data_IF_760322848256
#
_entry.id   IF_760322848256
#
_cell.length_a   1.000
_cell.length_b   1.000
_cell.length_c   1.000
_cell.angle_alpha   90.00
_cell.angle_beta   90.00
_cell.angle_gamma   90.00
#
_symmetry.space_group_name_H-M   'P 1'
#
loop_
_entity.id
_entity.type
_entity.pdbx_description
1 polymer ?
#
# COMPACT_ATOMS: atom_id res chain seq x y z
N UNK A 1 28.53 -28.85 51.63
CA UNK A 1 27.58 -28.01 50.84
C UNK A 1 27.70 -26.98 50.19
N UNK A 2 28.65 -26.08 50.30
CA UNK A 2 29.79 -25.50 49.48
C UNK A 2 30.25 -26.17 48.26
N UNK A 3 30.70 -27.60 48.43
CA UNK A 3 30.99 -28.18 47.00
C UNK A 3 30.18 -28.01 45.79
N UNK A 4 28.96 -28.36 46.63
CA UNK A 4 27.68 -28.17 45.08
C UNK A 4 27.41 -26.75 44.74
N UNK A 5 27.63 -25.89 45.24
CA UNK A 5 27.89 -24.56 44.82
C UNK A 5 29.39 -24.16 44.13
N UNK A 6 29.89 -24.60 44.05
CA UNK A 6 31.22 -24.66 43.20
C UNK A 6 30.93 -25.31 42.05
N UNK A 7 30.91 -26.38 42.05
CA UNK A 7 30.41 -27.32 40.93
C UNK A 7 29.15 -26.77 39.78
N UNK A 8 28.24 -26.05 40.49
CA UNK A 8 27.13 -25.64 39.97
C UNK A 8 27.62 -24.18 39.28
N UNK A 9 28.44 -23.61 39.92
CA UNK A 9 29.23 -22.33 39.20
C UNK A 9 30.39 -22.46 37.77
N UNK A 10 30.93 -23.57 38.28
CA UNK A 10 31.63 -24.05 37.39
C UNK A 10 31.17 -24.35 36.18
N UNK A 11 30.06 -25.35 36.26
CA UNK A 11 29.26 -25.45 35.17
C UNK A 11 28.18 -24.89 34.44
N UNK A 12 27.79 -23.57 35.41
CA UNK A 12 27.40 -22.18 34.82
C UNK A 12 28.28 -21.25 33.62
N UNK A 13 28.91 -21.23 34.42
CA UNK A 13 30.85 -20.34 33.66
C UNK A 13 31.18 -21.39 32.45
N UNK A 14 31.10 -22.26 32.60
CA UNK A 14 31.09 -23.36 30.65
C UNK A 14 30.27 -22.88 30.16
N UNK A 15 28.51 -23.36 30.17
CA UNK A 15 27.50 -22.97 29.68
C UNK A 15 27.74 -21.54 28.88
N UNK A 16 27.40 -20.70 30.14
CA UNK A 16 27.57 -19.25 29.41
C UNK A 16 29.34 -18.90 28.65
N UNK A 17 29.76 -19.28 28.59
CA UNK A 17 31.10 -18.87 28.08
C UNK A 17 31.01 -19.73 26.50
N UNK A 18 30.56 -20.83 26.51
CA UNK A 18 29.87 -21.42 25.59
C UNK A 18 29.16 -20.99 24.51
N UNK A 19 28.37 -20.48 25.23
CA UNK A 19 27.62 -19.75 24.27
C UNK A 19 27.11 -18.40 23.98
N UNK A 20 28.44 -17.84 24.82
CA UNK A 20 29.08 -16.49 23.79
C UNK A 20 29.50 -16.62 23.22
N UNK A 21 30.95 -17.44 22.59
CA UNK A 21 31.60 -17.93 22.18
C UNK A 21 30.89 -18.36 20.65
N UNK A 22 29.79 -19.32 20.90
CA UNK A 22 28.56 -19.52 20.09
C UNK A 22 28.19 -18.85 18.95
N UNK A 23 27.92 -17.50 19.81
CA UNK A 23 27.57 -16.52 19.29
C UNK A 23 28.46 -15.67 18.62
N UNK A 24 28.95 -15.54 19.25
CA UNK A 24 30.98 -14.76 18.08
C UNK A 24 31.16 -15.58 17.35
N UNK A 25 31.13 -16.94 17.07
CA UNK A 25 31.39 -17.47 15.75
C UNK A 25 30.35 -17.62 15.14
N UNK A 26 29.07 -17.72 15.21
CA UNK A 26 27.96 -17.26 14.27
C UNK A 26 28.01 -15.70 13.16
N UNK A 27 28.38 -14.62 14.58
CA UNK A 27 28.34 -13.16 14.16
C UNK A 27 29.27 -13.45 13.08
N UNK A 28 30.42 -13.50 13.48
CA UNK A 28 32.10 -13.13 12.55
C UNK A 28 32.20 -14.00 11.63
N UNK A 29 30.70 -15.05 11.38
CA UNK A 29 30.90 -15.26 9.77
C UNK A 29 30.23 -14.82 9.15
N UNK A 30 28.96 -14.10 9.51
CA UNK A 30 28.25 -13.43 8.39
C UNK A 30 28.69 -11.68 8.39
N UNK A 31 29.47 -11.44 9.19
CA UNK A 31 30.01 -9.87 8.90
C UNK A 31 31.29 -9.39 8.07
N UNK A 32 31.68 -10.41 7.36
CA UNK A 32 32.29 -10.11 6.49
C UNK A 32 32.25 -10.45 5.13
N UNK A 33 31.39 -10.45 4.20
CA UNK A 33 30.84 -10.87 3.07
C UNK A 33 29.74 -9.70 2.59
N UNK A 34 29.10 -9.24 3.71
CA UNK A 34 28.07 -8.06 3.30
C UNK A 34 28.79 -6.65 3.78
N UNK A 35 29.85 -6.42 4.43
CA UNK A 35 30.29 -5.22 4.91
C UNK A 35 31.02 -4.18 4.03
N UNK A 36 31.97 -5.10 3.55
CA UNK A 36 32.73 -4.50 1.84
C UNK A 36 31.74 -4.08 1.21
N UNK A 37 31.03 -4.57 0.67
CA UNK A 37 30.07 -3.94 -0.40
C UNK A 37 29.33 -2.77 0.02
N UNK A 38 28.83 -2.31 1.36
CA UNK A 38 27.97 -1.79 1.55
C UNK A 38 28.38 -0.53 1.92
N UNK A 39 29.72 -0.14 2.14
CA UNK A 39 30.71 0.93 2.19
C UNK A 39 31.09 1.66 0.74
N UNK A 40 30.75 0.90 -0.43
CA UNK A 40 31.10 1.82 -1.53
C UNK A 40 29.79 2.29 -2.29
N UNK A 41 28.63 3.06 -1.70
CA UNK A 41 27.97 3.93 -2.10
C UNK A 41 27.16 4.94 -1.81
N UNK A 42 28.31 5.73 -1.00
CA UNK A 42 28.49 7.10 -0.96
C UNK A 42 27.88 8.20 -1.90
N UNK A 43 26.20 8.09 -2.04
CA UNK A 43 25.71 9.07 -3.06
C UNK A 43 25.72 10.79 -2.20
N UNK A 44 26.74 11.36 -3.52
CA UNK A 44 26.87 12.95 -3.24
C UNK A 44 25.86 13.42 -3.56
N UNK A 45 24.99 13.94 -2.90
CA UNK A 45 23.54 14.61 -2.93
C UNK A 45 24.17 16.03 -3.29
N UNK A 46 24.34 16.38 -4.60
CA UNK A 46 24.65 17.52 -5.15
C UNK A 46 23.52 18.43 -5.00
N UNK A 47 23.12 19.05 -4.21
CA UNK A 47 21.74 19.58 -3.89
C UNK A 47 21.82 21.14 -5.15
N UNK A 48 21.59 20.66 -6.23
CA UNK A 48 20.58 21.91 -7.32
C UNK A 48 19.91 21.99 -6.59
N UNK A 49 19.68 23.30 -5.99
CA UNK A 49 18.39 24.07 -5.98
C UNK A 49 18.14 24.50 -6.95
N UNK A 50 16.85 23.89 -7.66
CA UNK A 50 16.11 24.30 -8.85
C UNK A 50 15.50 25.47 -8.28
N UNK A 51 15.46 26.54 -9.41
CA UNK A 51 14.50 27.84 -8.81
C UNK A 51 13.26 27.71 -9.55
N UNK A 52 12.49 27.18 -8.52
CA UNK A 52 11.17 26.78 -9.06
C UNK A 52 10.21 28.30 -9.13
N UNK A 53 10.51 28.98 -10.17
CA UNK A 53 9.34 30.06 -10.60
C UNK A 53 8.20 29.91 -10.26
N UNK A 54 7.43 29.92 -9.02
CA UNK A 54 5.68 29.70 -9.30
C UNK A 54 4.98 30.65 -9.53
N UNK A 55 4.84 30.38 -11.01
CA UNK A 55 3.17 31.08 -11.51
C UNK A 55 2.20 30.94 -10.40
N UNK A 56 1.85 31.74 -9.81
CA UNK A 56 0.59 32.14 -9.15
C UNK A 56 0.00 31.97 -10.03
N UNK A 57 -1.03 31.61 -11.14
CA UNK A 57 -2.07 31.41 -11.55
C UNK A 57 -3.23 31.89 -10.91
N UNK A 58 -3.71 33.00 -11.35
CA UNK A 58 -4.54 34.19 -10.54
C UNK A 58 -5.88 33.48 -10.99
N UNK A 59 -6.66 33.04 -10.77
CA UNK A 59 -7.90 32.70 -10.50
C UNK A 59 -9.34 33.70 -10.67
N UNK A 60 -9.18 34.29 -12.03
CA UNK A 60 -10.48 34.87 -11.90
C UNK A 60 -11.73 34.55 -12.15
N UNK A 61 -12.51 35.05 -10.58
CA UNK A 61 -13.87 34.45 -10.47
C UNK A 61 -14.99 34.09 -11.90
N UNK A 62 -15.71 33.59 -12.07
CA UNK A 62 -16.30 32.96 -13.12
C UNK A 62 -17.47 34.08 -13.09
N UNK A 63 -17.62 34.87 -14.14
CA UNK A 63 -18.98 36.22 -14.17
C UNK A 63 -19.97 35.20 -13.57
N UNK A 64 -20.65 35.34 -12.74
CA UNK A 64 -22.36 35.09 -12.45
C UNK A 64 -23.12 35.62 -13.53
N UNK A 65 -23.43 34.55 -14.02
CA UNK A 65 -24.80 34.68 -15.36
C UNK A 65 -25.87 35.50 -14.11
N UNK A 66 -26.11 36.64 -15.09
CA UNK A 66 -27.53 36.67 -14.57
C UNK A 66 -28.98 36.10 -14.66
N UNK A 67 -29.27 35.76 -13.71
CA UNK A 67 -30.32 34.21 -13.77
C UNK A 67 -31.53 35.72 -13.73
N UNK A 68 -32.11 35.18 -15.20
CA UNK A 68 -33.67 35.78 -15.73
C UNK A 68 -34.68 35.19 -14.71
N UNK A 69 -35.22 36.36 -14.06
CA UNK A 69 -36.65 36.16 -13.13
C UNK A 69 -37.19 34.67 -13.92
N UNK A 70 -37.64 33.84 -13.61
CA UNK A 70 -38.78 33.26 -13.38
C UNK A 70 -40.21 33.68 -13.61
N UNK A 71 -40.79 33.52 -14.88
CA UNK A 71 -42.35 33.89 -14.92
C UNK A 71 -42.89 33.93 -14.08
N UNK A 72 -44.20 34.52 -13.72
CA UNK A 72 -44.74 34.54 -12.44
C UNK A 72 -45.79 33.21 -12.73
N UNK A 73 -46.29 32.55 -11.07
CA UNK A 73 -46.54 31.42 -11.48
C UNK A 73 -48.02 31.81 -11.81
N UNK A 74 -48.49 30.74 -12.70
CA UNK A 74 -49.80 30.44 -13.07
C UNK A 74 -50.44 29.93 -11.83
N UNK A 75 -51.52 30.82 -11.42
CA UNK A 75 -52.87 30.30 -10.51
C UNK A 75 -53.21 29.10 -10.62
N UNK A 76 -53.07 28.03 -9.94
CA UNK A 76 -53.79 26.68 -10.01
C UNK A 76 -55.21 26.79 -9.24
N UNK A 77 -56.43 26.44 -8.81
CA UNK A 77 -57.62 26.49 -7.84
C UNK A 77 -56.57 25.48 -6.58
N UNK A 78 -56.64 25.99 -5.54
CA UNK A 78 -56.54 25.29 -4.00
C UNK A 78 -57.29 24.37 -4.34
N UNK A 79 -57.55 23.11 -4.48
CA UNK A 79 -57.96 21.84 -4.01
C UNK A 79 -58.26 21.71 -2.41
N UNK A 80 -59.03 21.90 -1.48
CA UNK A 80 -58.58 21.74 -0.14
C UNK A 80 -58.28 19.92 0.55
N UNK A 81 -57.60 19.69 0.60
CA UNK A 81 -57.15 18.57 1.34
C UNK A 81 -56.98 18.69 2.51
N UNK A 82 -58.40 17.95 3.15
CA UNK A 82 -58.56 17.48 4.32
C UNK A 82 -57.64 17.35 5.31
N UNK A 83 -57.50 17.81 6.46
CA UNK A 83 -56.59 17.33 7.72
C UNK A 83 -56.63 15.80 7.84
N UNK A 84 -55.81 14.92 7.68
CA UNK A 84 -55.75 13.61 8.65
C UNK A 84 -54.84 13.71 9.32
N UNK A 85 -54.59 13.52 10.55
CA UNK A 85 -53.63 13.25 11.47
C UNK A 85 -52.95 12.03 11.41
N UNK A 86 -51.22 12.25 10.37
CA UNK A 86 -51.01 11.38 10.79
C UNK A 86 -49.89 11.16 12.01
N UNK A 87 -50.33 10.38 13.10
CA UNK A 87 -49.86 9.91 14.26
C UNK A 87 -49.06 8.59 13.62
N UNK A 88 -48.24 8.17 13.24
CA UNK A 88 -47.23 6.99 13.28
C UNK A 88 -45.85 7.41 13.51
N UNK A 89 -45.49 7.18 14.61
CA UNK A 89 -44.02 7.29 15.00
C UNK A 89 -43.24 6.19 13.84
N UNK A 90 -42.48 6.84 13.42
CA UNK A 90 -41.70 5.47 12.28
C UNK A 90 -40.91 5.25 13.31
N UNK A 91 -40.99 3.90 13.83
CA UNK A 91 -39.87 3.29 14.89
C UNK A 91 -38.85 2.34 13.54
N UNK A 92 -37.70 2.72 13.19
CA UNK A 92 -37.07 2.29 12.66
C UNK A 92 -35.98 1.93 13.51
N UNK A 93 -36.45 0.70 13.15
CA UNK A 93 -35.49 -0.92 13.67
C UNK A 93 -34.01 -0.89 13.46
N UNK A 94 -32.94 -0.31 13.52
CA UNK A 94 -31.37 -0.37 13.62
C UNK A 94 -31.47 -1.25 13.18
N UNK A 95 -31.02 -2.34 12.04
CA UNK A 95 -30.20 -3.90 12.21
C UNK A 95 -29.03 -3.79 12.96
N UNK A 96 -28.84 -4.66 13.68
CA UNK A 96 -27.66 -4.57 14.66
C UNK A 96 -26.30 -4.88 13.74
N UNK A 97 -25.28 -3.37 14.03
CA UNK A 97 -24.15 -3.90 13.24
C UNK A 97 -23.21 -4.52 14.11
N UNK A 98 -23.06 -6.03 13.34
CA UNK A 98 -22.51 -6.72 13.75
C UNK A 98 -21.14 -6.50 12.73
N UNK A 99 -19.63 -6.29 13.94
CA UNK A 99 -18.45 -5.79 12.95
C UNK A 99 -17.91 -7.24 12.96
N UNK A 100 -18.25 -7.89 11.83
CA UNK A 100 -17.23 -9.05 11.49
C UNK A 100 -15.75 -8.48 11.34
N UNK A 101 -15.33 -8.64 13.08
CA UNK A 101 -14.01 -8.69 12.61
C UNK A 101 -13.89 -9.97 12.46
N UNK A 102 -13.96 -10.73 11.56
CA UNK A 102 -12.84 -11.64 11.15
C UNK A 102 -11.51 -11.67 11.10
N UNK A 103 -11.26 -11.65 12.40
CA UNK A 103 -9.45 -12.23 12.55
C UNK A 103 -8.99 -13.21 12.11
N UNK A 104 -9.02 -12.79 10.51
CA UNK A 104 -8.80 -13.81 9.49
C UNK A 104 -8.37 -12.86 8.13
N UNK A 105 -7.22 -11.84 8.83
CA UNK A 105 -6.56 -10.91 8.16
C UNK A 105 -5.31 -12.01 8.64
N UNK A 106 -4.83 -13.00 7.37
CA UNK A 106 -3.65 -13.40 7.74
C UNK A 106 -2.24 -13.01 8.83
N UNK A 107 -1.86 -13.40 9.41
CA UNK A 107 -0.84 -13.16 10.05
C UNK A 107 0.62 -13.13 9.53
N UNK A 108 0.72 -12.44 8.25
CA UNK A 108 1.93 -12.04 7.61
C UNK A 108 2.85 -11.50 8.67
N UNK A 109 2.96 -12.17 9.97
CA UNK A 109 4.41 -11.86 10.56
C UNK A 109 5.30 -13.00 9.99
N UNK A 110 5.42 -12.48 8.92
CA UNK A 110 6.66 -13.60 8.34
C UNK A 110 7.28 -13.20 6.78
N UNK A 111 8.18 -11.97 7.25
CA UNK A 111 9.39 -11.74 6.37
C UNK A 111 10.10 -11.06 7.13
N UNK A 112 11.36 -11.24 7.59
CA UNK A 112 12.66 -10.22 7.54
C UNK A 112 12.59 -9.08 6.68
N UNK A 113 12.39 -8.39 6.56
CA UNK A 113 12.72 -7.35 5.34
C UNK A 113 14.09 -7.24 5.37
N UNK A 114 14.79 -8.25 4.78
CA UNK A 114 15.86 -8.27 3.92
C UNK A 114 15.92 -7.02 3.19
N UNK A 115 16.75 -5.94 3.36
CA UNK A 115 16.98 -4.75 2.23
C UNK A 115 17.13 -5.30 1.20
N UNK A 116 16.86 -6.23 0.69
CA UNK A 116 17.03 -6.84 -1.05
C UNK A 116 15.42 -7.15 -1.46
N UNK A 117 14.41 -7.04 -0.53
CA UNK A 117 12.69 -7.41 -0.89
C UNK A 117 12.68 -6.32 -1.75
N UNK A 118 12.29 -6.17 -3.34
CA UNK A 118 12.17 -5.23 -4.69
C UNK A 118 10.58 -4.88 -4.02
N UNK A 119 10.37 -3.86 -3.85
CA UNK A 119 9.02 -2.73 -3.19
C UNK A 119 8.96 -2.30 -5.13
N UNK A 120 7.52 -2.33 -5.48
CA UNK A 120 7.17 -1.45 -6.48
C UNK A 120 6.87 -0.38 -6.12
N UNK A 121 7.04 0.74 -6.48
CA UNK A 121 7.14 2.46 -6.16
C UNK A 121 5.73 2.77 -6.82
N UNK A 122 5.59 2.28 -8.08
CA UNK A 122 4.79 2.80 -9.04
C UNK A 122 4.04 1.58 -9.91
N UNK A 123 2.84 1.60 -10.25
CA UNK A 123 1.80 0.24 -11.23
C UNK A 123 1.40 1.37 -12.10
N UNK A 124 1.75 1.64 -13.33
CA UNK A 124 1.41 1.66 -14.30
C UNK A 124 -0.10 0.95 -14.64
N UNK A 125 -1.04 1.59 -15.34
CA UNK A 125 -2.58 1.04 -15.89
C UNK A 125 -1.95 0.90 -17.30
N UNK A 126 -2.11 -0.34 -17.81
CA UNK A 126 -2.04 -1.13 -19.38
C UNK A 126 -3.14 -0.48 -19.85
N UNK A 127 -2.90 -0.15 -21.22
CA UNK A 127 -4.06 0.48 -22.20
C UNK A 127 -4.93 -0.93 -22.84
N UNK A 128 -6.10 -0.78 -23.02
CA UNK A 128 -7.09 -2.11 -23.58
C UNK A 128 -6.79 -1.79 -24.89
N UNK A 129 -6.83 -3.37 -25.65
CA UNK A 129 -6.91 -3.31 -26.51
C UNK A 129 -7.76 -3.49 -27.82
N UNK A 130 -7.93 -1.90 -28.30
CA UNK A 130 -9.06 -1.58 -29.11
C UNK A 130 -9.95 -3.11 -29.60
N UNK A 131 -9.27 -4.11 -30.60
CA UNK A 131 -9.76 -4.90 -31.05
C UNK A 131 -10.58 -5.88 -30.08
N UNK A 132 -9.91 -5.90 -29.14
CA UNK A 132 -10.38 -6.94 -28.00
C UNK A 132 -12.02 -6.30 -26.98
N UNK A 133 -11.70 -4.68 -26.85
CA UNK A 133 -12.53 -3.89 -26.23
C UNK A 133 -14.08 -4.09 -27.17
N UNK A 134 -13.98 -4.26 -28.76
CA UNK A 134 -15.17 -4.07 -29.39
C UNK A 134 -15.48 -5.21 -29.57
N UNK A 135 -14.82 -6.67 -29.38
CA UNK A 135 -15.53 -7.45 -29.14
C UNK A 135 -16.04 -7.69 -27.41
N UNK A 136 -15.55 -7.42 -26.89
CA UNK A 136 -16.06 -7.54 -25.50
C UNK A 136 -14.78 -9.10 -24.89
N UNK A 137 -13.40 -9.14 -25.32
CA UNK A 137 -12.90 -9.64 -25.20
C UNK A 137 -12.02 -9.95 -24.08
N UNK A 138 -12.58 -10.26 -22.84
CA UNK A 138 -11.18 -10.27 -21.65
C UNK A 138 -10.15 -11.42 -22.11
N UNK A 139 -9.18 -11.09 -21.00
CA UNK A 139 -7.92 -11.76 -20.67
C UNK A 139 -7.06 -12.15 -19.64
N UNK A 140 -6.09 -12.86 -19.74
CA UNK A 140 -5.05 -12.00 -18.46
C UNK A 140 -3.28 -12.63 -19.31
N UNK A 141 -2.39 -11.96 -18.88
CA UNK A 141 -1.00 -12.08 -19.29
C UNK A 141 -0.15 -12.46 -18.16
N UNK A 142 0.59 -13.87 -17.96
CA UNK A 142 1.68 -14.11 -16.93
C UNK A 142 2.87 -13.35 -17.49
N UNK A 143 3.71 -12.74 -16.86
CA UNK A 143 4.94 -12.64 -17.61
C UNK A 143 5.91 -12.22 -16.63
N UNK A 144 6.91 -12.74 -17.21
CA UNK A 144 8.42 -12.35 -15.98
C UNK A 144 9.24 -11.46 -16.54
N UNK A 145 10.17 -10.36 -15.42
CA UNK A 145 11.08 -9.75 -15.87
C UNK A 145 12.08 -9.48 -14.90
N UNK A 146 13.12 -8.85 -15.05
CA UNK A 146 14.19 -8.75 -14.38
C UNK A 146 14.24 -6.92 -14.03
N UNK A 147 14.52 -7.00 -12.79
CA UNK A 147 14.83 -5.44 -12.07
C UNK A 147 16.05 -5.12 -12.22
N UNK A 148 16.06 -4.05 -12.98
CA UNK A 148 17.75 -3.50 -12.93
C UNK A 148 17.95 -2.54 -11.63
N UNK A 149 19.56 -2.51 -11.92
CA UNK A 149 20.15 -1.47 -10.06
C UNK A 149 19.67 -0.66 -10.33
N UNK A 150 19.12 0.21 -11.42
CA UNK A 150 18.47 1.80 -11.87
C UNK A 150 16.91 1.57 -11.14
N UNK A 151 16.64 0.36 -10.85
CA UNK A 151 14.84 0.10 -11.15
C UNK A 151 14.12 0.28 -11.77
N UNK A 152 14.64 -0.12 -13.01
CA UNK A 152 14.02 -0.72 -14.48
C UNK A 152 13.34 -1.75 -14.57
N UNK A 153 12.83 -2.02 -16.02
CA UNK A 153 12.33 -2.79 -15.88
C UNK A 153 13.17 -3.77 -17.29
N UNK A 154 13.75 -4.61 -17.35
CA UNK A 154 14.35 -5.57 -18.72
C UNK A 154 14.00 -7.16 -18.41
N UNK A 155 14.47 -7.65 -19.62
CA UNK A 155 14.11 -9.23 -20.14
C UNK A 155 12.74 -9.53 -20.16
N UNK A 156 11.78 -8.74 -20.62
CA UNK A 156 10.13 -9.23 -20.62
C UNK A 156 10.09 -10.22 -20.89
N UNK A 157 9.65 -11.33 -20.86
CA UNK A 157 9.37 -12.76 -21.12
C UNK A 157 7.35 -13.08 -20.93
N UNK A 158 7.06 -13.06 -21.87
CA UNK A 158 5.34 -13.73 -21.62
C UNK A 158 5.45 -15.47 -21.46
N UNK A 159 5.02 -15.70 -19.80
CA UNK A 159 5.05 -16.90 -19.87
C UNK A 159 3.75 -17.77 -20.05
N UNK A 160 2.43 -17.14 -19.95
CA UNK A 160 1.06 -17.79 -20.36
C UNK A 160 0.35 -16.44 -20.88
N UNK A 161 -0.42 -16.52 -21.62
CA UNK A 161 -1.61 -15.39 -21.83
C UNK A 161 -2.77 -15.96 -22.86
N UNK A 162 -3.87 -15.53 -22.04
CA UNK A 162 -5.37 -16.31 -22.33
C UNK A 162 -6.39 -14.99 -22.66
N UNK A 163 -6.63 -14.25 -24.18
CA UNK A 163 -6.44 -15.25 -24.83
C UNK A 163 -4.52 -15.17 -25.62
N UNK A 164 -4.53 -16.37 -26.64
CA UNK A 164 -3.12 -16.33 -27.11
C UNK A 164 -3.31 -15.03 -27.79
N UNK A 165 -2.67 -13.91 -28.27
CA UNK A 165 -2.36 -12.75 -28.98
C UNK A 165 -2.18 -13.24 -30.63
#
# INVERSE_FOLDING_TARGET
MILRYIAAFAAAAVVTLGLFYLMQSLVARDSGAEYERQKRTVFDFVRLKRDERVERKKREKPRKIERKEPPPPAQMPVAKLAKAPIKQALKVDAPPFRPNVALAGDPHLGGSVSDSDIVPLVRPLHRYPSRAQARGIEGWVHLRFDVTPDGGTDNIVILDADPQG
#
